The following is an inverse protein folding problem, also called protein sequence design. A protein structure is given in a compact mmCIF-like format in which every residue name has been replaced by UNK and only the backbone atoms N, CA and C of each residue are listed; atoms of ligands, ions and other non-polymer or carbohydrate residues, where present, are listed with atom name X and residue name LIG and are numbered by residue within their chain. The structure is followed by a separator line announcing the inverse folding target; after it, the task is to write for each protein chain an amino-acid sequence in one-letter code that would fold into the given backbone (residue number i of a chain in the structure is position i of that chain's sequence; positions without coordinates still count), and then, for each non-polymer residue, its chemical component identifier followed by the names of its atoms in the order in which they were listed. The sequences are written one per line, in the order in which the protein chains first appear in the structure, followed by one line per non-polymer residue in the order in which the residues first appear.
data_IF_143324595156
#
_entry.id   IF_143324595156
#
_cell.length_a   1.000
_cell.length_b   1.000
_cell.length_c   1.000
_cell.angle_alpha   90.00
_cell.angle_beta   90.00
_cell.angle_gamma   90.00
#
_symmetry.space_group_name_H-M   'P 1'
#
loop_
_entity.id
_entity.type
_entity.pdbx_description
1 polymer ?
#
# COMPACT_ATOMS: atom_id res chain seq x y z
N UNK A 1 -13.99 3.22 -0.41
CA UNK A 1 -13.26 1.70 -0.81
C UNK A 1 -13.15 2.00 -2.05
N UNK A 2 -13.63 2.43 -2.90
CA UNK A 2 -12.88 2.74 -4.07
C UNK A 2 -11.55 3.21 -4.62
N UNK A 3 -11.81 4.51 -3.91
CA UNK A 3 -10.86 5.38 -3.50
C UNK A 3 -9.61 4.89 -2.95
N UNK A 4 -9.53 3.58 -2.11
CA UNK A 4 -8.53 3.16 -1.48
C UNK A 4 -7.97 2.07 -2.20
N UNK A 5 -8.62 1.78 -3.68
CA UNK A 5 -7.72 0.57 -4.23
C UNK A 5 -7.04 1.59 -5.79
N UNK A 6 -7.74 2.68 -5.80
CA UNK A 6 -7.14 3.47 -7.22
C UNK A 6 -5.38 3.83 -6.33
N UNK A 7 -5.04 4.57 -5.35
CA UNK A 7 -3.84 5.81 -4.88
C UNK A 7 -2.78 4.32 -4.93
N UNK A 8 -3.25 2.92 -4.76
CA UNK A 8 -1.94 2.12 -4.75
C UNK A 8 -1.74 1.50 -6.16
N UNK A 9 -2.94 1.49 -7.03
CA UNK A 9 -2.54 1.26 -8.11
C UNK A 9 -1.93 2.13 -8.90
N UNK A 10 -2.14 3.52 -8.54
CA UNK A 10 -1.32 4.61 -9.39
C UNK A 10 0.20 4.23 -8.89
N UNK A 11 0.52 4.24 -7.70
CA UNK A 11 1.64 3.73 -7.15
C UNK A 11 2.18 2.55 -8.26
N UNK A 12 2.08 1.31 -8.38
CA UNK A 12 2.03 0.47 -9.10
C UNK A 12 2.32 0.75 -10.55
N UNK A 13 1.60 1.61 -11.22
CA UNK A 13 1.64 2.28 -12.06
C UNK A 13 2.91 2.80 -12.53
N UNK A 14 3.77 3.74 -11.34
CA UNK A 14 4.68 4.37 -10.98
C UNK A 14 5.89 3.40 -11.30
N UNK A 15 5.51 1.73 -10.90
CA UNK A 15 6.37 1.09 -10.95
C UNK A 15 7.18 0.64 -9.73
N UNK A 16 6.48 1.06 -8.56
CA UNK A 16 6.83 1.13 -7.20
C UNK A 16 6.05 0.02 -6.48
N UNK A 17 6.29 -0.58 -5.78
CA UNK A 17 5.30 -1.40 -4.70
C UNK A 17 5.90 -0.55 -3.27
N UNK A 18 5.12 -0.92 -2.10
CA UNK A 18 5.35 0.23 -0.57
C UNK A 18 5.59 -0.88 0.05
N UNK A 19 5.39 -2.05 -0.05
CA UNK A 19 5.97 -3.43 0.71
C UNK A 19 5.34 -3.77 2.13
N UNK A 20 5.11 -2.44 2.62
CA UNK A 20 4.37 -2.11 4.33
C UNK A 20 3.05 -1.28 4.18
N UNK A 21 2.37 -1.43 3.64
CA UNK A 21 1.18 -0.44 3.60
C UNK A 21 -0.02 -0.89 4.36
N UNK A 22 -0.21 0.45 5.07
CA UNK A 22 -0.80 0.57 6.46
C UNK A 22 -1.46 1.66 7.16
N UNK A 23 -2.66 1.43 7.64
CA UNK A 23 -3.40 2.93 7.82
C UNK A 23 -2.51 4.00 8.14
N UNK A 24 -1.08 3.65 9.19
CA UNK A 24 -0.19 4.54 9.49
C UNK A 24 0.85 5.20 8.41
N UNK A 25 0.68 4.28 7.11
CA UNK A 25 1.60 4.70 6.35
C UNK A 25 0.71 5.73 5.36
N UNK A 26 -0.39 5.99 5.77
CA UNK A 26 -1.67 6.25 4.73
C UNK A 26 -1.86 7.90 5.17
N UNK A 27 -1.95 9.03 4.14
CA UNK A 27 -2.40 10.42 4.71
C UNK A 27 -3.35 10.60 3.80
N UNK A 28 -4.66 10.74 4.66
CA UNK A 28 -5.21 11.24 3.60
C UNK A 28 -5.03 13.42 3.74
N UNK A 29 -4.88 13.54 2.11
CA UNK A 29 -5.10 15.12 1.87
C UNK A 29 -6.23 15.79 0.87
N UNK A 30 -6.18 17.02 0.88
CA UNK A 30 -7.33 17.77 -0.12
C UNK A 30 -6.69 17.03 -1.04
N UNK A 31 -5.92 16.63 -1.28
CA UNK A 31 -5.24 15.82 -3.31
C UNK A 31 -5.44 14.47 -3.16
N UNK A 32 -6.56 14.12 -2.22
CA UNK A 32 -6.38 12.20 -2.02
C UNK A 32 -5.73 11.71 -0.97
N UNK A 33 -5.14 10.45 -1.09
CA UNK A 33 -4.48 10.04 -0.61
C UNK A 33 -3.03 9.71 -0.96
N UNK A 34 -1.96 9.84 0.12
CA UNK A 34 -0.62 10.02 -0.09
C UNK A 34 -0.02 8.84 0.79
N UNK A 35 1.33 8.28 0.01
CA UNK A 35 1.62 6.98 0.93
C UNK A 35 3.24 7.91 1.45
N UNK A 36 3.56 6.85 2.83
CA UNK A 36 4.64 7.84 3.16
C UNK A 36 5.15 5.98 3.93
N UNK A 37 6.81 6.42 4.34
CA UNK A 37 7.19 4.87 4.73
C UNK A 37 7.45 4.14 4.00
N UNK A 38 8.79 4.88 2.87
CA UNK A 38 8.84 3.64 1.67
C UNK A 38 10.02 2.78 2.18
N UNK A 39 10.50 2.55 3.20
CA UNK A 39 11.48 1.68 3.63
C UNK A 39 11.26 0.43 3.03
N UNK A 40 10.56 -0.45 3.02
CA UNK A 40 10.18 -1.76 2.42
C UNK A 40 9.78 -1.45 0.90
N UNK A 41 9.79 -0.64 0.12
CA UNK A 41 9.05 -0.72 -1.05
C UNK A 41 10.60 -1.45 -1.84
N UNK A 42 9.61 -1.79 -2.99
CA UNK A 42 10.09 -2.51 -3.74
C UNK A 42 10.00 -2.14 -4.99
N UNK A 43 11.06 -2.08 -6.28
CA UNK A 43 10.94 -2.50 -7.52
C UNK A 43 10.71 -3.59 -8.54
N UNK A 44 10.13 -3.59 -9.67
CA UNK A 44 10.05 -4.86 -10.53
C UNK A 44 11.00 -6.14 -10.47
N UNK A 45 10.62 -7.04 -10.04
CA UNK A 45 11.94 -8.17 -10.26
C UNK A 45 11.74 -8.58 -11.76
N UNK A 46 12.67 -7.17 -11.94
CA UNK A 46 13.36 -7.73 -13.80
C UNK A 46 12.08 -8.41 -14.94
N UNK A 47 12.51 -9.65 -15.25
CA UNK A 47 11.69 -10.47 -15.87
C UNK A 47 10.78 -11.18 -15.16
N UNK A 48 10.17 -11.22 -13.88
CA UNK A 48 9.52 -12.13 -13.47
C UNK A 48 8.14 -11.26 -13.09
N UNK A 49 7.35 -11.20 -14.17
CA UNK A 49 5.92 -10.22 -14.52
C UNK A 49 4.61 -10.81 -13.05
N UNK A 50 4.55 -12.16 -13.59
CA UNK A 50 3.81 -12.98 -12.85
C UNK A 50 3.62 -12.72 -11.13
N UNK A 51 4.64 -12.74 -10.71
CA UNK A 51 5.49 -12.40 -9.33
C UNK A 51 5.39 -11.20 -8.75
N UNK A 52 5.65 -10.13 -10.03
CA UNK A 52 5.31 -8.85 -9.73
C UNK A 52 3.53 -8.70 -9.45
N UNK A 53 3.02 -9.22 -10.44
CA UNK A 53 1.12 -8.90 -10.27
C UNK A 53 1.02 -9.73 -9.16
N UNK A 54 1.43 -10.74 -8.76
CA UNK A 54 0.89 -11.37 -7.74
C UNK A 54 1.73 -10.49 -6.30
N UNK A 55 2.51 -9.80 -6.36
CA UNK A 55 3.10 -9.06 -5.12
C UNK A 55 2.13 -7.63 -5.19
N UNK A 56 1.78 -7.17 -6.50
CA UNK A 56 0.56 -6.06 -6.17
C UNK A 56 -0.84 -6.37 -6.05
N UNK A 57 -1.11 -7.60 -6.07
CA UNK A 57 -2.43 -7.86 -5.72
C UNK A 57 -2.73 -8.30 -4.32
N UNK A 58 -1.48 -8.91 -3.48
CA UNK A 58 -0.93 -8.96 -2.03
C UNK A 58 -1.00 -7.81 -1.43
N UNK A 59 -0.22 -6.66 -2.34
CA UNK A 59 -0.44 -5.24 -1.32
C UNK A 59 -1.92 -4.45 -1.47
N UNK A 60 -2.70 -4.78 -2.41
CA UNK A 60 -4.18 -4.63 -2.26
C UNK A 60 -5.00 -4.84 -0.97
N UNK A 61 -4.30 -6.24 -1.01
CA UNK A 61 -5.64 -7.87 -0.03
C UNK A 61 -4.96 -6.88 0.99
N UNK A 62 -3.56 -6.25 1.68
CA UNK A 62 -3.35 -6.23 2.66
C UNK A 62 -3.54 -5.33 3.44
N UNK A 63 -4.00 -4.34 2.37
CA UNK A 63 -4.30 -3.12 2.48
C UNK A 63 -5.71 -2.60 2.70
N UNK A 64 -6.85 -3.89 2.34
CA UNK A 64 -8.33 -3.77 2.54
C UNK A 64 -7.96 -4.34 4.07
N UNK A 65 -7.51 -5.69 4.44
CA UNK A 65 -6.80 -5.86 6.03
C UNK A 65 -6.94 -5.05 6.80
N UNK A 66 -6.25 -4.17 6.12
CA UNK A 66 -5.57 -3.18 7.68
C UNK A 66 -6.46 -1.86 7.68
N UNK A 67 -7.13 -1.30 6.30
CA UNK A 67 -8.34 -0.18 6.89
C UNK A 67 -9.12 -1.37 7.19
N UNK A 68 -9.53 -2.55 7.10
CA UNK A 68 -10.73 -2.76 8.44
C UNK A 68 -10.11 -3.41 9.70
N UNK A 69 -8.74 -3.20 9.64
CA UNK A 69 -8.59 -3.21 11.13
C UNK A 69 -8.82 -2.62 11.94
N UNK A 70 -9.70 -3.03 13.22
CA UNK A 70 -9.86 -2.22 14.16
C UNK A 70 -8.91 -2.35 15.57
N UNK A 71 -7.96 -3.19 15.46
CA UNK A 71 -7.38 -3.79 16.61
C UNK A 71 -6.34 -2.74 17.10
N UNK A 72 -6.42 -1.66 16.38
CA UNK A 72 -5.41 -0.70 16.80
C UNK A 72 -4.22 -0.70 16.95
N UNK A 73 -3.33 -1.75 15.73
CA UNK A 73 -2.18 -1.58 15.14
C UNK A 73 -1.49 -0.74 14.98
N UNK A 74 -0.62 -0.20 15.45
CA UNK A 74 0.27 0.95 15.21
C UNK A 74 -0.04 2.80 15.75
N UNK A 75 -0.90 1.85 17.00
CA UNK A 75 -1.18 3.33 17.84
C UNK A 75 -0.04 3.59 18.42
N UNK A 76 0.54 4.55 18.89
CA UNK A 76 1.65 4.80 19.54
C UNK A 76 1.00 4.34 21.13
N UNK A 77 2.08 3.49 21.64
CA UNK A 77 2.30 3.14 23.00
C UNK A 77 1.87 3.60 24.25
N UNK A 78 0.65 3.93 24.74
CA UNK A 78 0.28 4.39 26.12
C UNK A 78 1.21 4.66 26.97
#
# INVERSE_FOLDING_TARGET
MQDCKEAPRGLHASGLLHGDLVKDSILITSEGLKFIDFEHSSAPPGNDLERWNAMKEQELCSLEAALLDTSGKGRRWD
#
